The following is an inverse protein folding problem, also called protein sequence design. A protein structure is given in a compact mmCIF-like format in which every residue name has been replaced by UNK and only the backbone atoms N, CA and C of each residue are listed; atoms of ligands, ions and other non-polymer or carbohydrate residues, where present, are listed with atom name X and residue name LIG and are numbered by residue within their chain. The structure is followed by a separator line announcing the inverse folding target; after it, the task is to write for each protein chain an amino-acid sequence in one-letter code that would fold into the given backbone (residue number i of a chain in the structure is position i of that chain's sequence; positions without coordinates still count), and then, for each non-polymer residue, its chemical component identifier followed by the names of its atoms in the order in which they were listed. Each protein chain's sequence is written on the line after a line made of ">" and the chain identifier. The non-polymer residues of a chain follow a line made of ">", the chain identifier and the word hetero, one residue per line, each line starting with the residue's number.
data_IF_452641066280
#
_entry.id   IF_452641066280
#
_cell.length_a   1.000
_cell.length_b   1.000
_cell.length_c   1.000
_cell.angle_alpha   90.00
_cell.angle_beta   90.00
_cell.angle_gamma   90.00
#
_symmetry.space_group_name_H-M   'P 1'
#
loop_
_entity.id
_entity.type
_entity.pdbx_description
1 polymer ?
#
# COMPACT_ATOMS: atom_id res chain seq x y z
N UNK A 1 8.88 16.27 6.26
CA UNK A 1 9.40 15.33 5.35
C UNK A 1 8.79 15.21 4.06
N UNK A 2 9.88 15.24 3.25
CA UNK A 2 8.84 14.74 1.69
C UNK A 2 9.59 13.24 1.23
N UNK A 3 8.72 12.39 0.58
CA UNK A 3 9.03 11.13 0.19
C UNK A 3 9.21 10.95 -1.26
N UNK A 4 9.71 10.40 -2.04
CA UNK A 4 9.26 10.20 -3.90
C UNK A 4 9.69 9.16 -3.70
N UNK A 5 9.02 8.66 -4.96
CA UNK A 5 8.39 7.72 -5.49
C UNK A 5 7.82 7.48 -6.42
N UNK A 6 6.89 8.40 -6.66
CA UNK A 6 6.32 8.41 -8.35
C UNK A 6 6.95 9.12 -9.30
N UNK A 7 6.81 9.00 -10.77
CA UNK A 7 7.94 9.60 -11.80
C UNK A 7 6.85 10.54 -12.54
N UNK A 8 5.40 10.85 -12.07
CA UNK A 8 4.72 11.62 -12.11
C UNK A 8 3.67 12.18 -10.87
N UNK A 9 2.43 13.27 -11.23
CA UNK A 9 1.76 13.43 -10.03
C UNK A 9 1.39 12.34 -9.32
N UNK A 10 1.64 12.47 -7.70
CA UNK A 10 0.57 11.81 -7.10
C UNK A 10 -0.85 12.00 -7.26
N UNK A 11 -2.02 11.35 -7.17
CA UNK A 11 -3.42 11.11 -7.66
C UNK A 11 -4.21 11.03 -6.72
N UNK A 12 -3.77 10.08 -5.88
CA UNK A 12 -4.62 9.79 -4.55
C UNK A 12 -3.83 9.06 -3.30
N UNK A 13 -4.24 8.78 -2.21
CA UNK A 13 -3.32 8.73 -1.13
C UNK A 13 -4.19 7.94 -0.21
N UNK A 14 -3.78 7.30 0.54
CA UNK A 14 -5.12 6.33 2.06
C UNK A 14 -3.42 5.60 2.54
N UNK A 15 -3.93 5.69 3.98
CA UNK A 15 -3.47 4.83 4.96
C UNK A 15 -4.21 3.95 5.84
N UNK A 16 -3.08 3.01 6.60
CA UNK A 16 -3.65 2.09 7.15
C UNK A 16 -2.96 1.78 7.98
N UNK A 17 -3.05 1.08 9.15
CA UNK A 17 -1.82 0.70 9.98
C UNK A 17 -0.68 1.64 10.17
N UNK A 18 0.52 0.66 9.73
CA UNK A 18 1.58 1.26 9.49
C UNK A 18 2.04 1.50 8.37
N UNK A 19 0.68 1.43 7.12
CA UNK A 19 1.57 1.71 5.58
C UNK A 19 0.89 2.87 5.39
N UNK A 20 1.13 3.76 4.59
CA UNK A 20 0.71 4.74 3.83
C UNK A 20 0.62 4.12 2.39
N UNK A 21 -0.15 4.34 1.57
CA UNK A 21 0.10 3.89 -0.12
C UNK A 21 -0.70 5.04 -0.83
N UNK A 22 0.22 5.36 -1.66
CA UNK A 22 -0.20 6.38 -2.86
C UNK A 22 -0.24 5.67 -4.61
N UNK A 23 -1.01 6.42 -5.23
CA UNK A 23 -1.61 6.17 -6.44
C UNK A 23 -0.96 7.39 -6.95
N UNK A 24 -0.74 7.25 -8.84
CA UNK A 24 -0.01 8.33 -9.39
C UNK A 24 -0.58 7.76 -10.83
N UNK A 25 -0.04 9.23 -11.43
CA UNK A 25 -0.35 8.97 -13.21
C UNK A 25 0.51 8.44 -13.32
N UNK A 26 1.51 7.55 -13.14
CA UNK A 26 2.74 7.24 -13.68
C UNK A 26 1.79 5.26 -13.57
N UNK A 27 0.80 5.55 -13.05
CA UNK A 27 0.25 3.93 -13.51
C UNK A 27 0.45 3.02 -11.82
N UNK A 28 1.40 3.28 -11.75
CA UNK A 28 1.74 2.74 -9.84
C UNK A 28 1.19 3.09 -8.90
N UNK A 29 1.12 2.24 -7.78
CA UNK A 29 1.20 2.31 -6.40
C UNK A 29 2.51 2.25 -5.66
N UNK A 30 2.63 2.90 -4.74
CA UNK A 30 3.78 3.11 -4.23
C UNK A 30 3.08 2.62 -2.27
N UNK A 31 4.36 1.73 -1.98
CA UNK A 31 3.54 1.19 -0.34
C UNK A 31 4.63 1.54 0.89
N UNK A 32 3.79 2.25 1.44
CA UNK A 32 5.41 3.12 2.38
C UNK A 32 4.74 2.47 3.81
N UNK A 33 6.53 2.28 4.40
CA UNK A 33 6.34 1.57 5.81
C UNK A 33 6.53 2.92 6.47
N UNK A 34 5.29 3.49 7.39
CA UNK A 34 6.42 4.25 8.89
C UNK A 34 6.81 3.73 9.35
N UNK A 35 8.15 4.20 9.75
CA UNK A 35 8.68 3.83 10.89
C UNK A 35 8.38 4.37 12.56
N UNK A 36 9.19 4.05 13.49
CA UNK A 36 8.72 4.58 14.49
C UNK A 36 9.74 5.55 14.78
N UNK A 37 10.75 6.37 13.72
CA UNK A 37 11.06 7.95 14.09
C UNK A 37 10.35 8.44 13.54
N UNK A 38 9.44 8.35 12.61
CA UNK A 38 8.17 9.16 12.08
C UNK A 38 8.93 9.18 10.62
N UNK A 39 9.92 8.73 9.85
CA UNK A 39 10.35 8.33 8.40
C UNK A 39 9.19 7.41 8.01
N UNK A 40 9.76 7.33 6.58
CA UNK A 40 8.92 6.51 5.71
C UNK A 40 9.97 6.04 4.81
N UNK A 41 9.69 4.20 4.85
CA UNK A 41 10.65 3.74 3.70
C UNK A 41 9.83 3.19 2.81
N UNK A 42 10.10 2.88 1.61
CA UNK A 42 9.45 2.06 0.44
C UNK A 42 10.18 1.02 0.27
N UNK A 43 8.60 0.09 0.97
CA UNK A 43 8.64 -1.18 0.52
C UNK A 43 8.35 -1.82 -0.75
N UNK A 44 7.29 -1.52 -1.31
CA UNK A 44 7.17 -2.22 -2.54
C UNK A 44 6.52 -0.55 -3.62
N UNK A 45 6.35 -1.49 -5.17
CA UNK A 45 5.57 -1.03 -5.63
C UNK A 45 4.63 -1.66 -6.92
N UNK A 46 3.53 -1.36 -6.89
CA UNK A 46 2.52 -2.07 -7.15
C UNK A 46 2.53 -2.13 -8.98
N UNK A 47 2.84 -2.45 -9.80
CA UNK A 47 2.89 -2.05 -11.05
C UNK A 47 1.90 -3.28 -12.17
N UNK A 48 0.74 -3.08 -11.96
CA UNK A 48 -0.31 -3.97 -13.12
C UNK A 48 -1.23 -2.90 -13.75
N UNK A 49 -1.14 -1.71 -13.29
CA UNK A 49 -2.61 -0.53 -13.82
C UNK A 49 -1.93 -0.18 -15.20
N UNK A 50 -2.69 0.07 -16.10
CA UNK A 50 -2.56 0.21 -17.40
C UNK A 50 -2.81 1.76 -17.67
N UNK A 51 -3.31 2.18 -16.41
CA UNK A 51 -3.76 4.01 -16.69
C UNK A 51 -3.68 4.73 -15.07
N UNK A 52 -3.28 6.08 -14.81
CA UNK A 52 -3.42 6.43 -13.61
C UNK A 52 -4.55 6.36 -12.45
N UNK A 53 -3.85 6.17 -11.56
CA UNK A 53 -4.69 5.59 -10.10
C UNK A 53 -5.13 6.63 -9.86
N UNK A 54 -6.59 6.50 -9.59
CA UNK A 54 -7.27 8.04 -9.06
C UNK A 54 -7.65 7.39 -7.56
N UNK A 55 -8.41 6.72 -7.12
CA UNK A 55 -8.95 6.37 -5.86
C UNK A 55 -7.93 5.03 -5.58
N UNK A 56 -7.52 4.81 -4.27
CA UNK A 56 -7.36 3.64 -3.02
C UNK A 56 -8.16 3.80 -1.83
N UNK A 57 -8.32 2.25 -1.29
CA UNK A 57 -8.99 1.98 -0.19
C UNK A 57 -7.80 1.03 0.65
N UNK A 58 -8.20 0.72 1.71
CA UNK A 58 -6.93 0.12 2.36
C UNK A 58 -8.56 -1.14 3.36
N UNK A 59 -8.38 -1.85 3.96
CA UNK A 59 -8.34 -2.50 5.28
C UNK A 59 -7.43 -3.58 5.39
N UNK A 60 -7.29 -3.67 7.21
CA UNK A 60 -6.24 -4.76 7.80
C UNK A 60 -7.42 -5.87 7.64
N UNK A 61 -6.32 -7.14 6.97
CA UNK A 61 -6.68 -8.34 7.46
C UNK A 61 -6.86 -9.14 8.50
N UNK A 62 -8.06 -9.33 9.10
CA UNK A 62 -8.08 -10.16 10.15
C UNK A 62 -6.57 -10.96 10.29
N UNK A 63 -6.00 -10.88 11.25
CA UNK A 63 -4.99 -11.82 11.96
C UNK A 63 -5.94 -12.89 12.79
N UNK A 64 -6.34 -14.21 11.85
CA UNK A 64 -7.10 -15.02 12.72
C UNK A 64 -6.76 -16.35 13.46
N UNK A 65 -5.34 -16.23 13.64
CA UNK A 65 -4.58 -16.74 14.63
C UNK A 65 -3.45 -16.20 15.20
N UNK A 66 -3.26 -16.68 17.05
CA UNK A 66 -2.31 -16.34 17.64
C UNK A 66 -1.57 -17.80 17.09
N UNK A 67 0.10 -17.63 17.03
CA UNK A 67 1.25 -18.24 16.68
C UNK A 67 1.06 -19.34 17.91
N UNK A 68 2.09 -20.54 17.85
CA UNK A 68 2.00 -20.86 19.52
C UNK A 68 3.18 -20.47 20.43
N UNK A 69 3.80 -19.29 19.71
CA UNK A 69 4.46 -18.25 21.00
C UNK A 69 3.52 -17.18 21.74
N UNK A 70 2.26 -16.97 20.82
CA UNK A 70 1.37 -15.89 21.77
C UNK A 70 1.48 -14.73 20.70
N UNK A 71 1.76 -15.08 20.09
CA UNK A 71 2.24 -13.93 19.14
C UNK A 71 1.44 -13.29 17.89
N UNK A 72 0.97 -12.08 17.65
CA UNK A 72 -0.28 -11.76 16.19
C UNK A 72 0.21 -12.29 15.35
N UNK A 73 -0.12 -12.92 14.54
CA UNK A 73 0.49 -13.50 12.74
C UNK A 73 0.33 -12.11 12.18
N UNK A 74 1.46 -13.02 10.97
CA UNK A 74 1.89 -11.34 10.21
C UNK A 74 0.84 -10.45 9.99
N UNK A 75 0.87 -9.16 10.17
CA UNK A 75 -0.26 -8.19 9.60
C UNK A 75 0.06 -8.10 8.23
N UNK A 76 -1.94 -8.19 7.16
CA UNK A 76 -1.96 -8.23 6.07
C UNK A 76 -2.75 -7.47 6.16
N UNK A 77 -2.75 -6.65 4.86
CA UNK A 77 -3.52 -5.42 4.04
C UNK A 77 -4.11 -6.03 2.95
N UNK A 78 -5.23 -5.93 2.52
CA UNK A 78 -6.21 -5.52 1.07
C UNK A 78 -6.07 -4.65 1.05
N UNK A 79 -5.75 -4.28 -0.24
CA UNK A 79 -5.63 -3.03 -0.98
C UNK A 79 -6.53 -3.17 -2.10
N UNK A 80 -7.34 -2.00 -2.53
CA UNK A 80 -8.52 -1.92 -3.60
C UNK A 80 -7.53 -0.09 -4.54
N UNK A 81 -7.43 -0.54 -5.76
CA UNK A 81 -7.08 0.71 -6.61
C UNK A 81 -7.96 0.49 -7.61
N UNK A 82 -8.58 1.61 -8.13
CA UNK A 82 -9.58 2.67 -9.28
C UNK A 82 -8.38 3.19 -10.15
N UNK A 83 -8.91 2.75 -11.53
CA UNK A 83 -7.70 3.28 -12.45
C UNK A 83 -8.81 4.15 -13.52
N UNK A 84 -8.34 4.64 -14.31
CA UNK A 84 -8.74 5.29 -15.78
C UNK A 84 -8.44 4.09 -16.75
N UNK A 85 -7.56 3.12 -16.40
CA UNK A 85 -7.86 1.84 -17.73
C UNK A 85 -8.72 1.20 -17.41
N UNK A 86 -9.88 1.85 -16.77
CA UNK A 86 -11.84 1.02 -16.52
C UNK A 86 -11.74 -0.17 -15.41
N UNK A 87 -10.58 -0.73 -14.42
CA UNK A 87 -10.23 -1.57 -13.53
C UNK A 87 -10.09 -1.08 -12.19
N UNK A 88 -11.13 -1.76 -11.56
CA UNK A 88 -10.57 -1.97 -9.54
C UNK A 88 -9.98 -3.32 -9.76
N UNK A 89 -8.11 -3.11 -9.36
CA UNK A 89 -7.37 -4.18 -8.66
C UNK A 89 -7.28 -4.30 -7.27
N UNK A 90 -7.22 -5.44 -6.94
CA UNK A 90 -7.18 -6.27 -5.47
C UNK A 90 -5.72 -6.58 -5.44
N UNK A 91 -5.17 -6.42 -4.13
CA UNK A 91 -4.03 -6.50 -3.83
C UNK A 91 -3.58 -6.22 -2.41
N UNK A 92 -2.31 -7.64 -1.92
CA UNK A 92 -2.19 -8.55 -0.65
C UNK A 92 -0.78 -7.78 -0.52
N UNK A 93 -0.62 -7.13 0.46
CA UNK A 93 0.31 -6.16 0.93
C UNK A 93 0.67 -6.58 2.79
N UNK A 94 1.86 -6.90 2.81
CA UNK A 94 2.61 -6.86 4.64
C UNK A 94 3.47 -5.70 4.71
N UNK A 95 3.48 -5.61 5.87
CA UNK A 95 4.51 -4.43 6.26
C UNK A 95 6.05 -4.78 6.34
N UNK A 96 6.45 -6.05 6.39
CA UNK A 96 7.82 -6.28 5.79
C UNK A 96 8.31 -6.17 3.90
N UNK A 97 9.32 -6.46 3.44
CA UNK A 97 9.43 -6.27 2.23
C UNK A 97 9.66 -7.82 1.87
N UNK A 98 8.82 -8.24 0.62
CA UNK A 98 8.31 -9.76 0.11
C UNK A 98 10.27 -9.76 -0.99
#
# INVERSE_FOLDING_TARGET
>A
GTIHGHRMAVLCLTSVGSLLLSGGADKNICVWKRNGDGTHTCLSVLMDHDGPVKCLTAVEEAADYIDDDGEKGDRRWIVYSGSLDKSVKVWRVTDYAS
#
